data_IF_935658839767
#
_entry.id   IF_935658839767
#
_cell.length_a   1.000
_cell.length_b   1.000
_cell.length_c   1.000
_cell.angle_alpha   90.00
_cell.angle_beta   90.00
_cell.angle_gamma   90.00
#
_symmetry.space_group_name_H-M   'P 1'
#
loop_
_entity.id
_entity.type
_entity.pdbx_description
1 polymer ?
#
# COMPACT_ATOMS: atom_id res chain seq x y z
N UNK A 1 29.01 -5.62 1.34
CA UNK A 1 28.78 -6.05 1.30
C UNK A 1 28.56 -6.44 1.73
N UNK A 2 28.18 -6.29 1.89
CA UNK A 2 28.17 -6.44 2.31
C UNK A 2 27.80 -6.75 2.64
N UNK A 3 27.57 -6.71 2.78
CA UNK A 3 26.90 -6.76 3.58
C UNK A 3 25.96 -6.92 4.33
N UNK A 4 26.18 -6.71 4.24
CA UNK A 4 25.90 -7.13 4.46
C UNK A 4 25.33 -6.43 4.42
N UNK A 5 25.39 -7.13 4.13
CA UNK A 5 24.74 -6.99 4.80
C UNK A 5 23.97 -7.74 5.16
N UNK A 6 24.79 -7.94 5.32
CA UNK A 6 23.89 -7.93 5.35
C UNK A 6 23.38 -8.36 6.30
N UNK A 7 23.33 -8.47 6.27
CA UNK A 7 23.10 -8.61 6.61
C UNK A 7 21.81 -8.68 6.59
N UNK A 8 21.93 -8.71 7.03
CA UNK A 8 21.27 -8.44 7.07
C UNK A 8 21.02 -9.78 7.59
N UNK A 9 20.70 -9.50 7.27
CA UNK A 9 20.30 -10.38 7.87
C UNK A 9 19.52 -10.96 8.04
N UNK A 10 19.43 -11.06 8.23
CA UNK A 10 18.94 -11.18 8.84
C UNK A 10 18.72 -11.79 9.90
N UNK A 11 18.22 -11.69 9.68
CA UNK A 11 17.59 -11.69 10.84
C UNK A 11 16.79 -11.78 10.82
N UNK A 12 16.69 -11.88 10.98
CA UNK A 12 16.00 -12.15 10.96
C UNK A 12 14.97 -11.80 11.46
N UNK A 13 14.99 -12.45 11.51
CA UNK A 13 14.42 -12.72 11.10
C UNK A 13 13.63 -12.86 11.18
N UNK A 14 13.08 -13.26 11.89
CA UNK A 14 12.65 -13.39 11.43
C UNK A 14 11.53 -13.14 11.35
N UNK A 15 11.57 -13.01 11.96
CA UNK A 15 11.06 -12.40 12.03
C UNK A 15 9.79 -12.05 12.20
N UNK A 16 9.93 -12.31 12.02
CA UNK A 16 9.17 -12.12 11.69
C UNK A 16 8.12 -12.27 11.65
N UNK A 17 8.02 -13.51 11.76
CA UNK A 17 6.56 -13.19 11.84
C UNK A 17 6.02 -12.90 12.22
N UNK A 18 5.87 -12.10 13.24
CA UNK A 18 5.03 -11.22 13.82
C UNK A 18 4.91 -10.38 13.12
N UNK A 19 5.36 -10.18 12.37
CA UNK A 19 5.38 -9.42 11.97
C UNK A 19 4.62 -8.77 11.66
N UNK A 20 4.19 -7.71 11.61
CA UNK A 20 3.27 -7.21 11.20
C UNK A 20 3.72 -7.10 9.74
N UNK A 21 2.69 -7.66 9.14
CA UNK A 21 2.73 -7.87 7.71
C UNK A 21 3.15 -6.97 6.64
N UNK A 22 4.41 -7.13 6.23
CA UNK A 22 5.12 -5.76 5.62
C UNK A 22 4.12 -6.45 3.84
N UNK A 23 3.87 -5.08 3.30
CA UNK A 23 3.84 -5.57 2.04
C UNK A 23 4.53 -6.90 1.19
N UNK A 24 3.67 -7.65 0.78
CA UNK A 24 4.65 -8.62 -0.13
C UNK A 24 5.64 -7.95 -1.49
N UNK A 25 6.93 -9.20 -1.48
CA UNK A 25 7.42 -8.57 -2.83
C UNK A 25 6.95 -8.48 -3.98
N UNK A 26 5.52 -9.40 -4.53
CA UNK A 26 5.10 -9.04 -5.59
C UNK A 26 4.36 -7.77 -4.96
N UNK A 27 3.82 -7.36 -4.50
CA UNK A 27 3.09 -6.42 -3.97
C UNK A 27 4.14 -5.17 -4.46
N UNK A 28 5.23 -5.07 -3.84
CA UNK A 28 6.20 -4.01 -4.16
C UNK A 28 7.13 -4.14 -5.39
N UNK A 29 6.54 -4.92 -5.83
CA UNK A 29 7.68 -5.22 -7.54
C UNK A 29 6.56 -4.71 -8.24
N UNK A 30 5.00 -4.68 -7.79
CA UNK A 30 3.99 -3.84 -9.19
C UNK A 30 4.20 -2.75 -8.83
N UNK A 31 4.04 -2.53 -7.17
CA UNK A 31 3.96 -1.15 -7.12
C UNK A 31 5.13 -0.10 -7.72
N UNK A 32 6.29 -0.86 -7.77
CA UNK A 32 7.66 0.06 -8.50
C UNK A 32 7.37 0.16 -10.01
N UNK A 33 7.04 -0.91 -10.43
CA UNK A 33 6.74 -0.86 -11.92
C UNK A 33 5.52 0.08 -12.33
N UNK A 34 4.59 0.43 -11.46
CA UNK A 34 3.99 1.50 -11.60
C UNK A 34 4.07 2.71 -11.46
N UNK A 35 4.92 2.63 -10.39
CA UNK A 35 5.65 4.25 -10.04
C UNK A 35 6.19 4.24 -11.12
N UNK A 36 7.12 3.40 -11.92
CA UNK A 36 8.32 4.14 -12.81
C UNK A 36 7.24 4.56 -13.73
N UNK A 37 6.27 3.37 -14.63
CA UNK A 37 5.60 3.56 -15.53
C UNK A 37 4.49 4.65 -15.66
N UNK A 38 4.16 5.44 -14.82
CA UNK A 38 3.48 6.57 -14.31
C UNK A 38 3.68 7.82 -13.93
N UNK A 39 5.14 7.57 -13.45
CA UNK A 39 6.17 8.35 -12.86
C UNK A 39 5.22 9.46 -11.47
N UNK A 40 4.73 8.65 -10.78
CA UNK A 40 4.32 9.10 -9.32
C UNK A 40 4.73 7.53 -8.09
N UNK A 41 4.65 8.53 -6.98
CA UNK A 41 5.63 8.49 -5.95
C UNK A 41 4.44 7.14 -5.38
N UNK A 42 5.45 6.32 -4.44
CA UNK A 42 4.46 4.97 -3.72
C UNK A 42 4.57 5.86 -2.44
N UNK A 43 3.40 5.41 -2.28
CA UNK A 43 3.12 6.12 -0.02
C UNK A 43 2.60 5.03 0.13
N UNK A 44 3.05 5.02 1.53
CA UNK A 44 2.88 3.95 3.01
C UNK A 44 1.39 4.34 3.42
N UNK A 45 1.14 5.57 3.80
CA UNK A 45 0.84 6.65 4.73
C UNK A 45 -0.34 5.88 5.38
N UNK A 46 -1.20 5.15 4.60
CA UNK A 46 -2.52 4.89 4.91
C UNK A 46 -2.64 2.84 5.09
N UNK A 47 -1.49 2.47 4.95
CA UNK A 47 -0.98 0.96 4.44
C UNK A 47 -1.47 0.32 6.35
N UNK A 48 -0.61 0.90 7.32
CA UNK A 48 -0.68 0.47 8.62
C UNK A 48 -2.33 0.91 8.99
N UNK A 49 -2.78 2.11 9.08
CA UNK A 49 -4.48 1.96 9.23
C UNK A 49 -4.86 1.12 8.51
N UNK A 50 -5.04 0.64 6.89
CA UNK A 50 -5.37 0.06 6.58
C UNK A 50 -5.22 -1.71 7.09
N UNK A 51 -4.44 -2.02 7.73
CA UNK A 51 -4.11 -2.82 8.23
C UNK A 51 -5.34 -3.32 9.56
N UNK A 52 -5.49 -2.21 10.20
CA UNK A 52 -5.89 -1.89 11.44
C UNK A 52 -7.69 -1.90 11.34
N UNK A 53 -8.34 -1.72 9.83
CA UNK A 53 -9.30 -1.38 9.51
C UNK A 53 -9.69 -0.17 9.83
N UNK A 54 -8.81 0.98 9.91
CA UNK A 54 -9.48 2.55 10.39
C UNK A 54 -9.74 3.20 8.35
N UNK A 55 -9.13 2.74 7.42
CA UNK A 55 -9.61 2.92 6.48
C UNK A 55 -10.73 2.38 5.46
N UNK A 56 -11.18 2.94 4.38
CA UNK A 56 -12.44 2.20 3.93
C UNK A 56 -12.00 2.65 2.06
N UNK A 57 -12.83 2.23 1.31
CA UNK A 57 -12.65 2.44 -0.23
C UNK A 57 -14.16 3.06 -0.16
N UNK A 58 -14.15 4.45 -0.33
CA UNK A 58 -15.37 4.84 -0.29
C UNK A 58 -16.02 6.05 -1.25
N UNK A 59 -16.99 6.29 -1.70
CA UNK A 59 -17.76 7.25 -2.78
C UNK A 59 -17.57 8.41 -2.39
N UNK A 60 -16.95 9.50 -3.16
CA UNK A 60 -17.12 10.51 -3.20
C UNK A 60 -17.84 11.14 -4.23
N UNK A 61 -19.13 11.06 -4.33
CA UNK A 61 -19.80 11.78 -5.49
C UNK A 61 -19.49 10.38 -6.25
N UNK A 62 -19.33 10.76 -7.71
CA UNK A 62 -19.01 9.62 -8.41
C UNK A 62 -18.04 8.88 -8.80
N UNK A 63 -17.11 9.38 -7.91
CA UNK A 63 -15.67 9.53 -7.50
C UNK A 63 -15.70 8.51 -6.65
N UNK A 64 -13.87 7.32 -6.48
CA UNK A 64 -13.40 6.50 -5.02
C UNK A 64 -12.42 7.06 -4.18
N UNK A 65 -12.68 7.08 -3.38
CA UNK A 65 -10.94 7.48 -2.32
C UNK A 65 -10.69 6.74 -1.29
N UNK A 66 -9.97 6.23 -0.71
CA UNK A 66 -9.17 5.74 0.25
C UNK A 66 -9.37 6.79 0.98
N UNK A 67 -10.50 6.96 2.13
CA UNK A 67 -11.05 7.21 3.21
C UNK A 67 -10.84 7.03 4.84
N UNK A 68 -10.32 7.47 5.57
CA UNK A 68 -9.88 7.30 6.97
C UNK A 68 -10.95 8.36 7.65
N UNK A 69 -10.53 9.69 7.62
CA UNK A 69 -11.79 10.23 8.14
C UNK A 69 -11.85 11.75 7.04
N UNK A 70 -12.98 12.64 7.10
CA UNK A 70 -12.63 14.24 6.15
C UNK A 70 -11.15 15.09 6.10
N UNK A 71 -10.81 15.01 6.96
CA UNK A 71 -9.23 15.55 6.74
C UNK A 71 -8.07 14.84 6.14
N UNK A 72 -8.49 13.35 5.91
CA UNK A 72 -7.43 12.02 5.74
C UNK A 72 -7.68 11.39 4.41
N UNK A 73 -7.59 11.63 3.64
CA UNK A 73 -8.10 10.63 2.31
C UNK A 73 -7.65 11.05 1.24
N UNK A 74 -7.71 10.61 -0.06
CA UNK A 74 -6.89 10.38 -1.29
C UNK A 74 -7.95 11.34 -1.63
N UNK A 75 -7.07 11.76 -2.87
CA UNK A 75 -8.07 12.15 -4.18
C UNK A 75 -8.46 10.93 -5.00
N UNK A 76 -9.33 11.63 -5.96
CA UNK A 76 -9.80 10.42 -6.75
C UNK A 76 -9.08 9.15 -6.83
N UNK A 77 -9.54 7.93 -6.99
CA UNK A 77 -9.21 6.74 -7.44
C UNK A 77 -8.98 6.68 -9.07
N UNK A 78 -8.18 6.33 -9.83
CA UNK A 78 -8.21 6.23 -10.98
C UNK A 78 -7.94 4.73 -11.29
N UNK A 79 -7.48 3.47 -10.71
CA UNK A 79 -7.01 2.26 -10.85
C UNK A 79 -6.61 1.69 -9.48
N UNK A 80 -6.96 0.67 -9.37
CA UNK A 80 -7.24 -0.36 -8.03
C UNK A 80 -6.42 -1.67 -8.87
N UNK A 81 -5.09 -1.95 -8.17
CA UNK A 81 -4.72 -3.34 -8.44
C UNK A 81 -4.09 -4.21 -7.60
N UNK A 82 -5.44 -5.26 -7.35
CA UNK A 82 -4.96 -6.11 -6.50
C UNK A 82 -3.29 -7.24 -6.81
N UNK A 83 -2.66 -7.56 -5.79
CA UNK A 83 -1.74 -8.06 -5.85
C UNK A 83 -0.89 -9.03 -4.94
N UNK A 84 -1.10 -10.46 -4.50
CA UNK A 84 -1.39 -10.85 -3.38
C UNK A 84 -2.39 -10.56 -1.84
N UNK A 85 -2.05 -9.53 -0.75
CA UNK A 85 -2.79 -9.81 -0.38
C UNK A 85 -2.73 -7.87 0.52
N UNK A 86 -2.11 -7.25 -0.78
CA UNK A 86 -2.35 -5.90 -0.88
C UNK A 86 -3.16 -5.37 -2.54
N UNK A 87 -3.62 -4.18 -2.14
CA UNK A 87 -4.15 -3.08 -3.53
C UNK A 87 -3.00 -2.45 -3.62
N UNK A 88 -2.89 -2.32 -4.73
CA UNK A 88 -1.83 -1.00 -4.98
C UNK A 88 -3.03 -0.14 -5.86
N UNK A 89 -3.44 1.20 -5.15
CA UNK A 89 -4.46 2.28 -5.52
C UNK A 89 -3.91 3.20 -6.05
N UNK A 90 -3.95 3.78 -7.61
CA UNK A 90 -3.43 4.62 -8.33
C UNK A 90 -4.56 5.58 -8.22
N UNK A 91 -3.79 6.72 -8.02
CA UNK A 91 -4.57 8.06 -7.80
C UNK A 91 -4.12 9.16 -9.00
N UNK A 92 -4.55 10.48 -9.14
CA UNK A 92 -3.92 10.99 -9.72
C UNK A 92 -2.45 11.88 -9.63
N UNK A 93 -1.91 11.75 -8.68
CA UNK A 93 -0.66 11.98 -7.94
C UNK A 93 0.17 11.18 -7.40
N UNK A 94 -0.43 9.85 -6.90
CA UNK A 94 0.28 9.18 -6.12
C UNK A 94 -0.13 7.48 -6.12
N UNK A 95 0.48 6.62 -5.43
CA UNK A 95 0.30 5.23 -5.64
C UNK A 95 0.24 4.90 -3.72
N UNK A 96 -1.12 4.19 -3.55
CA UNK A 96 -0.74 3.74 -2.54
C UNK A 96 -1.15 2.30 -2.25
N UNK A 97 -0.43 2.00 -1.35
CA UNK A 97 -0.04 0.29 -0.86
C UNK A 97 -1.31 0.11 -0.05
N UNK A 98 -2.42 -0.30 0.33
CA UNK A 98 -3.31 -0.96 1.27
C UNK A 98 -3.28 -2.45 1.27
N UNK A 99 -3.74 -2.55 2.60
CA UNK A 99 -4.19 -4.14 2.66
C UNK A 99 -5.58 -4.56 1.62
N UNK A 100 -5.92 -5.44 1.11
CA UNK A 100 -6.99 -6.23 0.35
C UNK A 100 -7.91 -6.79 1.55
N UNK A 101 -7.83 -6.42 2.90
CA UNK A 101 -8.91 -6.65 4.06
C UNK A 101 -9.33 -5.17 4.11
N UNK A 102 -9.40 -4.17 3.08
CA UNK A 102 -9.23 -2.68 3.10
C UNK A 102 -11.29 -2.87 2.61
N UNK A 103 -12.10 -2.33 3.47
CA UNK A 103 -13.42 -2.77 3.27
C UNK A 103 -13.74 -1.62 1.46
N UNK A 104 -14.61 -1.81 0.93
CA UNK A 104 -15.17 -1.32 -0.02
C UNK A 104 -16.76 -0.93 0.29
N UNK A 105 -16.69 0.45 0.54
CA UNK A 105 -18.49 1.24 1.10
C UNK A 105 -19.45 1.46 -0.43
#
# INVERSE_FOLDING_TARGET
MSDTAATMKRPDTQANKTKVGLPSDKTMQQAVKLSIKLVKPICFYFYIDSLKGRVCISSDGEDRIVFKNEEEHTSPILNTYKCDDCYNVVTENTIYVISSNTRIK
#
